data_IF_255471330013
#
_entry.id   IF_255471330013
#
_cell.length_a   1.000
_cell.length_b   1.000
_cell.length_c   1.000
_cell.angle_alpha   90.00
_cell.angle_beta   90.00
_cell.angle_gamma   90.00
#
_symmetry.space_group_name_H-M   'P 1'
#
loop_
_entity.id
_entity.type
_entity.pdbx_description
1 polymer ?
#
# COMPACT_ATOMS: atom_id res chain seq x y z
N UNK A 1 -15.92 -7.67 12.01
CA UNK A 1 -16.05 -5.85 12.66
C UNK A 1 -15.00 -5.47 13.07
N UNK A 2 -14.58 -4.09 11.86
CA UNK A 2 -13.84 -3.53 11.67
C UNK A 2 -13.39 -2.79 13.04
N UNK A 3 -12.59 -3.14 13.66
CA UNK A 3 -12.05 -2.14 14.48
C UNK A 3 -11.16 -0.88 14.26
N UNK A 4 -11.84 -0.01 14.18
CA UNK A 4 -10.75 1.46 13.65
C UNK A 4 -9.44 1.78 14.32
N UNK A 5 -9.15 0.83 15.01
CA UNK A 5 -8.17 0.88 15.90
C UNK A 5 -6.85 -0.49 15.10
N UNK A 6 -7.83 -1.10 14.14
CA UNK A 6 -6.39 -1.89 13.64
C UNK A 6 -6.32 -0.84 12.49
N UNK A 7 -7.37 -0.61 11.69
CA UNK A 7 -7.01 0.10 10.31
C UNK A 7 -5.81 1.29 10.66
N UNK A 8 -6.24 2.14 11.76
CA UNK A 8 -5.54 3.14 11.98
C UNK A 8 -3.42 2.86 12.20
N UNK A 9 -3.54 0.92 13.17
CA UNK A 9 -2.51 0.46 13.20
C UNK A 9 -1.79 0.15 12.24
N UNK A 10 -2.35 -0.12 11.18
CA UNK A 10 -1.73 -0.53 10.29
C UNK A 10 -0.80 1.16 9.17
N UNK A 11 -1.82 1.99 8.73
CA UNK A 11 -1.91 2.92 8.45
C UNK A 11 -0.52 3.76 9.16
N UNK A 12 -0.96 4.04 10.55
CA UNK A 12 0.52 4.24 11.12
C UNK A 12 1.54 3.88 11.29
N UNK A 13 1.45 2.30 11.44
CA UNK A 13 2.75 1.44 10.68
C UNK A 13 3.86 2.06 9.45
N UNK A 14 2.80 1.70 8.83
CA UNK A 14 3.23 1.89 7.08
C UNK A 14 3.94 3.39 6.76
N UNK A 15 3.10 4.62 7.49
CA UNK A 15 3.34 5.81 6.66
C UNK A 15 3.34 6.64 7.82
N UNK A 16 3.79 6.05 8.95
CA UNK A 16 4.08 6.82 10.64
C UNK A 16 2.83 8.09 11.31
N UNK A 17 2.80 8.41 12.49
CA UNK A 17 2.02 8.72 12.72
C UNK A 17 1.50 10.29 12.12
N UNK A 18 0.45 10.78 12.25
CA UNK A 18 0.01 12.34 11.72
C UNK A 18 0.15 12.12 9.61
N UNK A 19 0.67 11.03 9.32
CA UNK A 19 1.26 11.19 8.00
C UNK A 19 0.09 12.08 7.33
N UNK A 20 -1.15 12.22 7.18
CA UNK A 20 -2.16 12.46 6.07
C UNK A 20 -1.98 13.81 5.93
N UNK A 21 -0.94 15.05 7.21
CA UNK A 21 -1.03 16.08 7.72
C UNK A 21 0.23 16.50 6.75
N UNK A 22 1.49 15.75 6.73
CA UNK A 22 2.89 16.08 6.82
C UNK A 22 2.75 16.05 4.76
N UNK A 23 3.74 16.81 4.29
CA UNK A 23 4.09 16.68 3.12
C UNK A 23 4.69 15.16 2.61
N UNK A 24 3.95 14.99 1.44
CA UNK A 24 4.25 13.36 0.69
C UNK A 24 5.93 13.38 1.04
N UNK A 25 7.08 14.53 0.58
CA UNK A 25 8.59 13.92 0.83
C UNK A 25 8.77 13.90 1.98
N UNK A 26 8.43 14.25 3.30
CA UNK A 26 8.76 13.88 4.40
C UNK A 26 9.03 12.46 5.09
N UNK A 27 7.27 12.25 4.41
CA UNK A 27 6.29 10.82 4.89
C UNK A 27 7.32 9.60 4.06
N UNK A 28 7.68 10.28 3.21
CA UNK A 28 8.82 9.38 2.02
C UNK A 28 10.31 8.62 2.50
N UNK A 29 10.82 10.30 3.04
CA UNK A 29 12.21 9.86 3.59
C UNK A 29 11.96 9.63 5.15
N UNK A 30 11.37 10.01 5.25
CA UNK A 30 10.81 8.68 7.19
C UNK A 30 10.59 7.55 6.67
N UNK A 31 9.93 7.01 6.11
CA UNK A 31 9.23 5.42 6.22
C UNK A 31 10.28 5.28 4.62
N UNK A 32 11.32 5.37 4.38
CA UNK A 32 11.84 4.57 2.85
C UNK A 32 12.67 3.42 3.46
N UNK A 33 12.79 3.42 4.54
CA UNK A 33 14.01 1.95 5.39
C UNK A 33 12.80 1.24 5.49
N UNK A 34 11.94 1.52 5.81
CA UNK A 34 10.39 0.48 5.82
C UNK A 34 10.04 -0.48 4.50
N UNK A 35 9.70 0.90 3.73
CA UNK A 35 9.16 0.57 2.28
C UNK A 35 9.85 -0.37 1.09
N UNK A 36 11.39 0.45 1.25
CA UNK A 36 12.17 0.09 0.48
C UNK A 36 13.74 -0.78 0.89
N UNK A 37 13.73 -0.95 1.85
CA UNK A 37 15.25 -1.64 2.01
C UNK A 37 15.04 -2.56 3.27
N UNK A 38 15.58 -3.95 2.47
CA UNK A 38 16.09 -5.53 3.31
C UNK A 38 16.06 -5.09 4.81
N UNK A 39 15.10 -5.27 5.94
CA UNK A 39 16.31 -4.95 7.34
C UNK A 39 15.29 -6.33 8.15
N UNK A 40 16.02 -7.13 8.53
CA UNK A 40 15.45 -8.17 9.54
C UNK A 40 14.54 -7.52 10.69
N UNK A 41 14.93 -6.19 11.27
CA UNK A 41 14.01 -6.04 12.49
C UNK A 41 13.01 -5.56 11.83
N UNK A 42 12.93 -5.05 11.08
CA UNK A 42 11.68 -4.70 10.64
C UNK A 42 10.56 -6.08 9.91
N UNK A 43 11.11 -6.90 9.24
CA UNK A 43 10.32 -8.07 9.26
C UNK A 43 9.58 -8.36 10.51
N UNK A 44 10.54 -8.47 11.66
CA UNK A 44 10.33 -9.21 12.87
C UNK A 44 9.29 -8.45 13.40
N UNK A 45 9.29 -7.10 13.72
CA UNK A 45 8.11 -6.17 13.86
C UNK A 45 6.86 -6.40 13.27
N UNK A 46 6.85 -6.11 11.38
CA UNK A 46 6.14 -6.91 10.47
C UNK A 46 5.37 -8.05 11.17
N UNK A 47 6.14 -9.27 11.27
CA UNK A 47 5.23 -10.55 11.33
C UNK A 47 4.78 -10.53 12.78
N UNK A 48 5.75 -10.13 13.88
CA UNK A 48 4.64 -10.03 15.26
C UNK A 48 3.46 -8.83 15.70
N UNK A 49 3.47 -7.67 14.83
CA UNK A 49 2.19 -7.05 14.43
C UNK A 49 1.10 -7.57 13.65
N UNK A 50 1.80 -7.83 12.34
CA UNK A 50 0.64 -8.32 11.84
C UNK A 50 0.03 -9.55 10.87
N UNK A 51 1.21 -10.23 11.26
CA UNK A 51 0.66 -11.39 10.61
C UNK A 51 -0.44 -12.09 11.06
N UNK A 52 -1.06 -12.09 11.76
CA UNK A 52 -2.35 -12.74 12.31
C UNK A 52 -3.73 -11.44 11.48
N UNK A 53 -3.36 -10.50 10.74
CA UNK A 53 -4.21 -9.56 10.47
C UNK A 53 -4.15 -10.02 8.81
N UNK A 54 -2.83 -10.48 8.20
CA UNK A 54 -2.77 -10.83 6.82
C UNK A 54 -3.26 -12.35 6.86
N UNK A 55 -3.16 -12.91 7.43
CA UNK A 55 -4.11 -14.51 7.84
C UNK A 55 -5.48 -13.99 7.86
N UNK A 56 -6.32 -13.21 8.65
CA UNK A 56 -7.37 -12.42 8.62
C UNK A 56 -7.97 -11.70 6.75
N UNK A 57 -7.12 -11.55 6.85
CA UNK A 57 -7.36 -10.61 4.99
C UNK A 57 -7.55 -11.71 4.24
N UNK A 58 -6.13 -12.73 4.25
CA UNK A 58 -6.32 -14.12 3.16
C UNK A 58 -7.73 -14.83 3.12
N UNK A 59 -8.40 -14.44 4.54
CA UNK A 59 -9.44 -15.50 4.42
C UNK A 59 -10.60 -14.85 4.62
N UNK A 60 -10.52 -13.52 3.86
CA UNK A 60 -11.61 -12.66 3.27
C UNK A 60 -12.33 -12.29 5.05
N UNK A 61 -11.80 -12.63 6.16
CA UNK A 61 -12.50 -12.16 7.19
C UNK A 61 -12.32 -10.66 7.86
N UNK A 62 -11.75 -9.74 6.69
CA UNK A 62 -11.81 -8.20 6.76
C UNK A 62 -12.46 -7.75 5.68
N UNK A 63 -13.73 -8.20 4.68
CA UNK A 63 -14.08 -7.86 4.26
C UNK A 63 -15.20 -6.49 4.03
N UNK A 64 -15.45 -6.30 5.87
CA UNK A 64 -15.94 -4.74 5.78
C UNK A 64 -14.80 -3.73 5.46
N UNK A 65 -13.64 -3.98 5.16
CA UNK A 65 -12.47 -2.75 5.32
C UNK A 65 -12.72 -2.57 3.33
N UNK A 66 -13.13 -3.07 2.83
CA UNK A 66 -13.68 -2.91 1.43
C UNK A 66 -14.66 -1.45 1.02
N UNK A 67 -14.98 -1.06 2.28
CA UNK A 67 -16.23 -0.18 1.92
C UNK A 67 -16.07 1.21 2.73
N UNK A 68 -14.35 1.53 2.75
CA UNK A 68 -13.99 2.81 3.25
C UNK A 68 -12.34 3.10 2.73
N UNK A 69 -12.46 4.41 2.12
CA UNK A 69 -10.71 4.33 1.67
C UNK A 69 -9.42 3.57 2.59
N UNK A 70 -9.75 4.37 3.98
CA UNK A 70 -8.43 4.01 4.31
C UNK A 70 -8.43 2.75 4.65
N UNK A 71 -9.52 1.96 5.09
CA UNK A 71 -9.90 0.37 5.12
C UNK A 71 -9.32 -0.25 4.10
N UNK A 72 -9.31 0.08 2.88
CA UNK A 72 -9.18 -0.61 1.99
C UNK A 72 -7.93 -0.51 1.35
N UNK A 73 -7.34 0.83 1.83
CA UNK A 73 -5.61 1.01 1.80
C UNK A 73 -5.20 0.28 2.99
N UNK A 74 -5.51 0.02 4.05
CA UNK A 74 -5.02 -1.18 4.69
C UNK A 74 -4.78 -2.60 4.75
N UNK A 75 -6.16 -2.62 3.93
CA UNK A 75 -6.55 -4.32 3.51
C UNK A 75 -5.77 -4.52 2.53
N UNK A 76 -5.12 -3.56 1.68
CA UNK A 76 -4.34 -3.74 0.43
C UNK A 76 -2.95 -3.71 1.01
N UNK A 77 -2.31 -2.94 2.38
CA UNK A 77 -0.87 -3.07 2.82
C UNK A 77 -0.81 -4.51 3.14
N UNK A 78 -1.56 -4.81 4.30
CA UNK A 78 -2.00 -6.18 4.51
C UNK A 78 -1.92 -7.74 3.65
N UNK A 79 -2.18 -7.52 2.40
CA UNK A 79 -1.99 -8.07 1.47
C UNK A 79 -0.75 -8.35 0.40
N UNK A 80 -0.41 -7.31 0.36
CA UNK A 80 0.51 -6.63 -1.03
C UNK A 80 1.95 -6.81 -0.25
N UNK A 81 2.21 -5.37 1.00
CA UNK A 81 3.24 -5.14 1.36
C UNK A 81 3.83 -5.36 2.15
N UNK A 82 3.15 -6.54 3.52
CA UNK A 82 3.43 -6.85 4.58
C UNK A 82 4.22 -7.99 4.40
N UNK A 83 3.31 -9.16 3.87
CA UNK A 83 3.90 -10.20 3.04
C UNK A 83 5.26 -10.50 2.57
N UNK A 84 5.57 -9.58 1.92
CA UNK A 84 6.57 -9.34 1.12
C UNK A 84 7.66 -8.82 2.32
N UNK A 85 7.30 -8.09 3.43
CA UNK A 85 8.38 -8.14 4.71
C UNK A 85 8.49 -9.40 5.70
N UNK A 86 7.28 -10.11 5.97
CA UNK A 86 7.02 -11.25 6.55
C UNK A 86 7.77 -12.53 6.06
N UNK A 87 7.38 -12.57 4.32
CA UNK A 87 7.89 -14.10 4.43
C UNK A 87 8.80 -13.78 3.07
N UNK A 88 9.75 -12.79 3.67
CA UNK A 88 10.61 -12.18 2.48
C UNK A 88 11.94 -13.59 1.99
N UNK A 89 12.10 -13.63 1.18
CA UNK A 89 12.89 -14.59 0.41
C UNK A 89 12.00 -16.17 0.20
N UNK A 90 10.73 -16.16 0.51
CA UNK A 90 9.87 -17.22 0.24
C UNK A 90 8.66 -16.97 -0.86
N UNK A 91 8.16 -18.17 -1.30
CA UNK A 91 7.32 -17.98 -2.56
C UNK A 91 6.05 -17.38 -1.86
N UNK A 92 5.74 -17.73 -0.25
CA UNK A 92 4.63 -16.76 0.25
C UNK A 92 4.02 -15.04 0.39
N UNK A 93 5.56 -14.48 0.27
CA UNK A 93 5.53 -12.93 0.23
C UNK A 93 4.90 -12.29 -1.21
N UNK A 94 3.82 -13.73 -2.19
CA UNK A 94 3.53 -13.28 -3.36
C UNK A 94 2.39 -14.24 -3.20
N UNK A 95 2.08 -14.90 -2.33
CA UNK A 95 0.49 -15.67 -2.09
C UNK A 95 -0.56 -14.73 -2.01
N UNK A 96 -0.55 -13.35 -1.95
CA UNK A 96 -1.82 -12.95 -2.23
C UNK A 96 -2.03 -11.90 -3.36
N UNK A 97 -1.16 -11.70 -3.74
CA UNK A 97 -1.01 -10.58 -4.38
C UNK A 97 -2.37 -10.28 -5.82
N UNK A 98 -3.02 -11.81 -5.93
CA UNK A 98 -3.69 -11.68 -6.84
C UNK A 98 -5.07 -10.87 -6.24
N UNK A 99 -5.15 -11.27 -4.61
CA UNK A 99 -6.23 -10.41 -3.45
C UNK A 99 -5.93 -8.86 -3.52
N UNK A 100 -4.78 -8.59 -3.47
CA UNK A 100 -4.48 -7.40 -3.60
C UNK A 100 -4.79 -6.45 -4.73
N UNK A 101 -4.32 -7.13 -6.19
CA UNK A 101 -5.09 -6.58 -7.27
C UNK A 101 -6.41 -6.70 -7.25
N UNK A 102 -7.35 -7.39 -6.94
CA UNK A 102 -9.05 -7.31 -6.77
C UNK A 102 -9.17 -6.38 -6.25
N UNK A 103 -8.50 -5.76 -4.65
CA UNK A 103 -9.06 -5.36 -3.70
C UNK A 103 -8.84 -3.46 -4.31
N UNK A 104 -7.64 -3.46 -5.18
CA UNK A 104 -7.11 -2.19 -6.01
C UNK A 104 -8.26 -1.65 -7.24
N UNK A 105 -8.55 -2.83 -7.70
CA UNK A 105 -9.87 -2.83 -9.02
C UNK A 105 -10.97 -2.16 -8.50
N UNK A 106 -11.47 -2.56 -7.41
CA UNK A 106 -12.25 -2.30 -6.97
C UNK A 106 -12.38 -1.08 -5.66
N UNK A 107 -11.15 -0.86 -5.08
CA UNK A 107 -11.24 0.95 -5.22
C UNK A 107 -11.02 1.75 -6.01
N UNK A 108 -10.76 1.41 -7.13
CA UNK A 108 -10.33 2.57 -8.16
C UNK A 108 -12.03 2.03 -9.38
N UNK A 109 -12.54 1.29 -8.85
CA UNK A 109 -14.00 1.22 -9.74
C UNK A 109 -14.97 1.99 -9.16
N UNK A 110 -14.79 2.18 -7.77
CA UNK A 110 -15.66 2.72 -6.73
C UNK A 110 -15.26 4.01 -6.55
N UNK A 111 -13.91 4.54 -6.97
CA UNK A 111 -13.30 6.48 -6.27
C UNK A 111 -13.15 6.05 -5.30
N UNK A 112 -12.40 5.00 -4.73
CA UNK A 112 -11.76 5.02 -3.05
C UNK A 112 -10.75 5.57 -3.23
N UNK A 113 -9.75 5.81 -3.84
CA UNK A 113 -8.41 6.23 -4.34
C UNK A 113 -8.33 7.47 -4.19
N UNK A 114 -9.62 7.98 -4.39
CA UNK A 114 -9.60 10.04 -4.71
C UNK A 114 -9.76 10.46 -3.61
N UNK A 115 -10.33 9.52 -2.33
CA UNK A 115 -10.28 9.87 -0.96
C UNK A 115 -8.97 9.97 0.18
N UNK A 116 -8.31 9.30 -0.61
CA UNK A 116 -6.48 9.13 0.01
C UNK A 116 -5.99 10.53 -0.59
N UNK A 117 -4.69 10.66 0.35
CA UNK A 117 -3.39 11.47 0.43
C UNK A 117 -2.88 11.37 -1.01
N UNK A 118 -2.15 11.54 -2.07
CA UNK A 118 -1.19 10.97 -3.04
C UNK A 118 -0.77 10.19 -2.78
N UNK A 119 0.37 10.51 -1.86
CA UNK A 119 1.26 9.52 -1.58
C UNK A 119 0.66 7.80 -0.93
N UNK A 120 -0.53 7.89 -0.19
CA UNK A 120 -1.36 6.72 -0.17
C UNK A 120 -1.74 5.62 -1.35
N UNK A 121 -1.80 6.97 -2.33
CA UNK A 121 -2.39 6.33 -3.52
C UNK A 121 -0.92 5.59 -4.38
N UNK A 122 -0.10 5.55 -4.28
CA UNK A 122 0.90 5.24 -4.58
C UNK A 122 1.03 3.65 -4.18
N UNK A 123 0.96 3.41 -3.18
CA UNK A 123 0.36 2.09 -1.97
C UNK A 123 -0.80 1.62 -2.39
N UNK A 124 -1.71 2.23 -3.00
CA UNK A 124 -2.93 1.70 -3.30
C UNK A 124 -2.83 1.06 -5.11
N UNK A 125 -1.64 1.69 -4.92
CA UNK A 125 -1.73 1.54 -7.03
C UNK A 125 -0.31 -0.03 -7.22
N UNK A 126 0.44 0.02 -6.47
CA UNK A 126 1.01 -0.76 -6.59
C UNK A 126 0.80 -2.55 -6.65
N UNK A 127 -0.10 -3.07 -6.47
CA UNK A 127 -0.82 -4.07 -6.88
C UNK A 127 -0.98 -4.34 -8.15
N UNK A 128 -1.03 -3.43 -8.87
CA UNK A 128 -0.80 -3.44 -10.33
C UNK A 128 0.62 -3.21 -11.40
N UNK A 129 1.34 -2.92 -10.62
CA UNK A 129 2.54 -3.04 -10.81
C UNK A 129 3.37 -4.35 -10.57
N UNK A 130 2.67 -5.11 -9.50
CA UNK A 130 3.14 -6.28 -9.06
C UNK A 130 2.35 -7.50 -9.91
N UNK A 131 1.52 -7.16 -10.88
CA UNK A 131 0.36 -8.24 -11.38
C UNK A 131 1.48 -8.39 -12.88
N UNK A 132 1.48 -9.93 -13.05
CA UNK A 132 2.02 -10.03 -14.39
C UNK A 132 0.86 -10.01 -15.18
N UNK A 133 0.20 -9.21 -15.52
CA UNK A 133 -1.11 -8.33 -16.92
C UNK A 133 -0.38 -7.13 -17.45
N UNK A 134 -0.31 -7.25 -18.88
CA UNK A 134 -0.31 -5.87 -19.46
C UNK A 134 -1.06 -4.97 -19.53
N UNK A 135 -2.66 -5.55 -18.92
CA UNK A 135 -3.42 -4.19 -18.82
C UNK A 135 -3.42 -3.36 -17.95
N UNK A 136 -2.60 -4.00 -17.05
CA UNK A 136 -2.57 -3.63 -15.52
C UNK A 136 -1.28 -2.39 -15.25
N UNK A 137 -0.07 -3.32 -15.89
CA UNK A 137 0.99 -2.60 -15.95
C UNK A 137 1.00 -0.91 -16.80
N UNK A 138 0.10 -1.12 -17.43
CA UNK A 138 -0.03 0.09 -18.28
C UNK A 138 -1.20 1.27 -17.93
N UNK A 139 -2.08 0.98 -16.79
CA UNK A 139 -3.21 1.29 -16.30
C UNK A 139 -2.04 1.98 -14.80
N UNK A 140 -1.09 1.31 -14.40
CA UNK A 140 -0.35 1.71 -13.52
C UNK A 140 0.87 2.71 -13.43
N UNK A 141 0.92 2.42 -14.73
CA UNK A 141 1.90 3.66 -15.83
C UNK A 141 0.87 5.00 -15.81
N UNK A 142 -0.31 5.05 -16.20
CA UNK A 142 -0.82 5.89 -15.97
C UNK A 142 -1.46 6.87 -14.97
N UNK A 143 -1.46 5.72 -14.01
CA UNK A 143 -2.22 6.23 -12.71
C UNK A 143 -0.83 6.99 -11.58
N UNK A 144 0.10 6.65 -11.83
CA UNK A 144 1.55 6.75 -11.20
C UNK A 144 1.81 8.58 -11.59
N UNK A 145 1.87 8.42 -13.32
CA UNK A 145 2.11 9.42 -14.15
C UNK A 145 1.19 10.66 -13.74
N UNK A 146 -0.08 10.22 -13.24
CA UNK A 146 -1.06 11.73 -13.17
C UNK A 146 -0.56 12.00 -11.58
N UNK A 147 -0.14 11.16 -10.65
CA UNK A 147 -0.12 11.67 -9.51
C UNK A 147 1.34 12.33 -9.61
N UNK A 148 2.53 12.02 -10.48
CA UNK A 148 3.48 13.06 -10.98
C UNK A 148 3.11 14.34 -11.11
N UNK A 149 2.67 14.59 -12.44
CA UNK A 149 2.05 15.69 -12.93
C UNK A 149 1.48 16.58 -12.11
N UNK A 150 0.64 15.72 -10.90
CA UNK A 150 -0.30 16.47 -10.22
C UNK A 150 0.30 17.05 -8.91
N UNK A 151 1.53 16.65 -8.58
CA UNK A 151 2.59 17.01 -7.60
C UNK A 151 3.34 18.14 -8.09
N UNK A 152 4.02 19.06 -6.60
CA UNK A 152 4.28 20.11 -6.99
C UNK A 152 5.39 20.73 -5.79
N UNK A 153 6.13 21.74 -5.96
CA UNK A 153 7.45 21.83 -4.77
C UNK A 153 8.30 20.40 -4.50
N UNK A 154 8.69 20.44 -3.23
CA UNK A 154 9.32 19.61 -2.97
C UNK A 154 8.98 17.80 -3.25
N UNK A 155 7.77 17.54 -2.93
CA UNK A 155 6.89 16.59 -3.67
C UNK A 155 7.24 16.16 -4.54
N UNK A 156 7.30 16.75 -6.16
CA UNK A 156 7.46 16.66 -7.23
C UNK A 156 8.59 15.58 -7.35
N UNK A 157 9.64 15.41 -7.01
CA UNK A 157 10.74 14.79 -7.01
C UNK A 157 10.46 13.27 -6.25
N UNK A 158 9.40 12.65 -5.57
CA UNK A 158 8.90 11.85 -4.75
C UNK A 158 8.22 10.86 -6.06
N UNK A 159 7.38 11.77 -6.38
CA UNK A 159 6.75 11.30 -7.52
C UNK A 159 6.86 10.88 -8.72
N UNK A 160 7.72 11.77 -9.20
CA UNK A 160 8.80 11.56 -10.09
C UNK A 160 9.47 10.15 -10.06
N UNK A 161 9.65 10.15 -8.96
CA UNK A 161 10.81 8.77 -8.27
C UNK A 161 9.58 7.58 -8.40
N UNK A 162 8.43 7.61 -8.10
CA UNK A 162 7.62 6.27 -8.25
C UNK A 162 6.94 6.60 -9.85
N UNK A 163 6.78 7.10 -10.59
CA UNK A 163 6.61 6.87 -11.57
C UNK A 163 7.68 6.02 -12.77
N UNK A 164 8.74 6.31 -12.56
CA UNK A 164 9.92 6.25 -13.04
C UNK A 164 10.07 4.50 -12.90
N UNK A 165 9.56 4.46 -11.64
CA UNK A 165 9.44 2.89 -11.29
C UNK A 165 8.21 1.64 -11.83
N UNK A 166 7.24 2.56 -12.53
CA UNK A 166 5.72 1.58 -12.87
C UNK A 166 5.87 1.31 -14.09
#
# INVERSE_FOLDING_TARGET
MKSATQVGEVLDFWFGEGWEAMPAHQVAERQKKLWWSKNPDIDAQCRSRFEALVQQAAANALDDWTEDAHSMLALILLLDQMPRNIYRDTPQAFAFDELARQCTHLALAIGLDEELPPLARVFLYLPLEHAEDLDDQQYVVQLMTALAKSASGEDKAAFEGYADYA
#
